data_IF_705333569987
#
_entry.id   IF_705333569987
#
_cell.length_a   1.000
_cell.length_b   1.000
_cell.length_c   1.000
_cell.angle_alpha   90.00
_cell.angle_beta   90.00
_cell.angle_gamma   90.00
#
_symmetry.space_group_name_H-M   'P 1'
#
loop_
_entity.id
_entity.type
_entity.pdbx_description
1 polymer ?
#
# COMPACT_ATOMS: atom_id res chain seq x y z
N UNK A 1 -30.96 45.99 -8.12
CA UNK A 1 -31.75 45.54 -7.06
C UNK A 1 -32.26 43.78 -6.59
N UNK A 2 -34.07 44.11 -7.57
CA UNK A 2 -34.12 42.52 -7.82
C UNK A 2 -33.54 41.15 -8.31
N UNK A 3 -32.42 41.81 -9.76
CA UNK A 3 -32.16 41.04 -9.70
C UNK A 3 -30.54 40.21 -9.22
N UNK A 4 -30.19 40.74 -8.20
CA UNK A 4 -28.81 40.76 -7.08
C UNK A 4 -29.87 39.71 -5.62
N UNK A 5 -30.79 40.01 -5.76
CA UNK A 5 -32.12 39.66 -4.64
C UNK A 5 -31.99 38.04 -5.39
N UNK A 6 -32.42 37.98 -6.55
CA UNK A 6 -33.28 36.74 -6.97
C UNK A 6 -31.45 35.64 -7.22
N UNK A 7 -30.56 36.35 -7.53
CA UNK A 7 -29.32 35.13 -7.65
C UNK A 7 -28.93 34.71 -6.45
N UNK A 8 -29.17 35.42 -5.45
CA UNK A 8 -28.68 34.76 -3.39
C UNK A 8 -30.07 34.36 -3.44
N UNK A 9 -31.02 34.37 -3.84
CA UNK A 9 -32.36 33.31 -3.40
C UNK A 9 -31.74 31.47 -3.90
N UNK A 10 -31.66 31.72 -5.70
CA UNK A 10 -31.12 30.77 -6.16
C UNK A 10 -29.54 30.02 -5.55
N UNK A 11 -28.45 30.99 -5.29
CA UNK A 11 -27.55 30.29 -4.72
C UNK A 11 -28.13 29.93 -3.00
N UNK A 12 -28.40 30.26 -2.43
CA UNK A 12 -28.78 29.88 -1.61
C UNK A 12 -29.84 28.56 -1.27
N UNK A 13 -30.47 28.42 -2.44
CA UNK A 13 -31.58 27.24 -2.31
C UNK A 13 -30.53 25.69 -2.98
N UNK A 14 -29.79 26.29 -4.14
CA UNK A 14 -28.61 25.02 -4.27
C UNK A 14 -27.62 24.81 -3.81
N UNK A 15 -27.52 25.66 -2.41
CA UNK A 15 -26.47 25.52 -1.54
C UNK A 15 -27.21 24.32 -0.35
N UNK A 16 -28.67 24.55 0.09
CA UNK A 16 -29.07 23.82 0.35
C UNK A 16 -29.57 22.83 0.08
N UNK A 17 -29.73 22.45 -1.18
CA UNK A 17 -30.05 21.01 -2.18
C UNK A 17 -29.05 20.41 -1.96
N UNK A 18 -27.81 20.94 -1.79
CA UNK A 18 -26.14 20.26 -2.07
C UNK A 18 -25.89 19.77 -1.24
N UNK A 19 -26.47 20.30 0.30
CA UNK A 19 -26.50 20.05 1.57
C UNK A 19 -27.10 18.86 2.03
N UNK A 20 -28.47 19.05 1.63
CA UNK A 20 -29.16 17.98 2.04
C UNK A 20 -29.01 16.74 0.95
N UNK A 21 -28.19 16.58 -0.37
CA UNK A 21 -27.57 15.52 -0.90
C UNK A 21 -26.10 15.18 -0.06
N UNK A 22 -25.46 15.50 0.13
CA UNK A 22 -24.20 15.57 0.88
C UNK A 22 -24.53 14.67 2.50
N UNK A 23 -25.81 15.66 3.13
CA UNK A 23 -26.10 14.94 4.12
C UNK A 23 -26.75 13.49 4.17
N UNK A 24 -27.58 12.77 2.86
CA UNK A 24 -28.18 11.51 2.63
C UNK A 24 -27.05 10.60 2.06
N UNK A 25 -25.60 11.21 1.28
CA UNK A 25 -24.90 10.13 1.05
C UNK A 25 -24.03 10.04 2.16
N UNK A 26 -23.85 10.81 2.84
CA UNK A 26 -23.25 10.47 4.72
C UNK A 26 -24.12 9.45 5.48
N UNK A 27 -25.24 9.67 5.45
CA UNK A 27 -25.81 8.24 6.31
C UNK A 27 -26.33 7.35 5.71
N UNK A 28 -26.27 7.45 4.13
CA UNK A 28 -26.41 5.92 3.63
C UNK A 28 -24.87 5.39 3.66
N UNK A 29 -24.33 6.20 3.64
CA UNK A 29 -22.65 5.49 3.81
C UNK A 29 -22.16 4.86 4.81
N UNK A 30 -22.43 5.27 6.60
CA UNK A 30 -22.96 5.12 7.88
C UNK A 30 -23.88 4.06 7.72
N UNK A 31 -24.82 4.01 7.24
CA UNK A 31 -25.64 2.76 7.00
C UNK A 31 -25.16 1.26 6.44
N UNK A 32 -24.47 1.75 5.64
CA UNK A 32 -23.59 0.30 4.78
C UNK A 32 -22.16 0.17 5.23
N UNK A 33 -21.33 1.26 6.52
CA UNK A 33 -20.24 0.98 7.09
C UNK A 33 -20.38 -0.48 8.28
N UNK A 34 -22.31 0.09 8.65
CA UNK A 34 -22.65 -0.90 9.76
C UNK A 34 -22.96 -2.27 9.29
N UNK A 35 -23.89 -2.41 8.14
CA UNK A 35 -24.21 -3.73 7.30
C UNK A 35 -23.18 -4.04 7.35
N UNK A 36 -21.75 -3.79 6.78
CA UNK A 36 -20.39 -3.92 6.64
C UNK A 36 -19.66 -4.69 7.54
N UNK A 37 -20.05 -4.19 8.76
CA UNK A 37 -18.95 -4.55 9.78
C UNK A 37 -18.83 -5.56 10.13
N UNK A 38 -19.93 -7.24 9.83
CA UNK A 38 -19.21 -8.29 10.04
C UNK A 38 -18.48 -8.80 8.82
N UNK A 39 -18.10 -8.32 7.78
CA UNK A 39 -16.96 -8.69 6.81
C UNK A 39 -15.46 -8.10 7.31
N UNK A 40 -15.59 -6.72 8.04
CA UNK A 40 -14.91 -6.48 8.72
C UNK A 40 -14.17 -7.45 10.01
N UNK A 41 -13.89 -8.47 9.75
CA UNK A 41 -12.81 -8.86 10.82
C UNK A 41 -11.97 -9.57 10.43
N UNK A 42 -10.43 -8.85 11.25
CA UNK A 42 -9.07 -9.31 10.95
C UNK A 42 -8.66 -10.66 10.04
N UNK A 43 -7.68 -10.48 9.18
CA UNK A 43 -7.60 -12.05 8.39
C UNK A 43 -6.60 -12.73 8.97
N UNK A 44 -5.54 -11.76 9.77
CA UNK A 44 -4.71 -12.39 10.70
C UNK A 44 -4.64 -12.12 12.06
N UNK A 45 -3.63 -12.37 12.63
CA UNK A 45 -3.12 -11.91 13.80
C UNK A 45 -2.92 -10.64 14.15
N UNK A 46 -3.54 -9.79 15.48
CA UNK A 46 -3.63 -8.64 16.02
C UNK A 46 -2.46 -8.90 17.06
N UNK A 47 -1.41 -8.07 16.65
CA UNK A 47 -0.12 -7.79 17.76
C UNK A 47 -0.76 -6.03 18.22
N UNK A 48 0.25 -5.83 19.27
CA UNK A 48 -0.27 -4.83 20.22
C UNK A 48 1.41 -4.04 20.20
N UNK A 49 1.72 -2.68 19.13
CA UNK A 49 2.87 -1.95 19.16
C UNK A 49 2.92 -0.40 19.79
N UNK A 50 3.05 -0.27 20.94
CA UNK A 50 3.15 1.07 21.56
C UNK A 50 1.50 1.32 21.60
N UNK A 51 1.07 0.86 22.02
CA UNK A 51 -0.52 0.83 22.54
C UNK A 51 -1.43 1.06 21.45
N UNK A 52 -0.91 0.43 19.73
CA UNK A 52 -1.48 0.73 18.71
C UNK A 52 -1.64 -1.16 17.97
N UNK A 53 -2.82 -1.32 17.71
CA UNK A 53 -2.91 -2.52 16.83
C UNK A 53 -2.45 -2.38 15.36
N UNK A 54 -1.78 -3.78 15.06
CA UNK A 54 -1.09 -4.28 14.27
C UNK A 54 -1.55 -5.31 13.76
N UNK A 55 -2.12 -5.65 12.41
CA UNK A 55 -2.45 -6.93 11.74
C UNK A 55 -1.33 -7.34 11.01
N UNK A 56 -0.97 -8.36 11.72
CA UNK A 56 0.24 -9.29 10.77
C UNK A 56 -0.71 -10.99 10.00
N UNK A 57 -0.29 -11.35 9.42
CA UNK A 57 -1.11 -12.30 8.34
C UNK A 57 0.24 -13.34 8.39
N UNK A 58 0.00 -14.86 8.16
CA UNK A 58 1.36 -15.64 7.99
C UNK A 58 0.93 -17.10 7.38
N UNK A 59 1.11 -17.01 6.37
CA UNK A 59 0.84 -18.45 5.28
C UNK A 59 2.02 -19.52 5.21
N UNK A 60 1.90 -20.47 5.31
CA UNK A 60 3.06 -21.39 4.88
C UNK A 60 4.31 -21.64 6.15
N UNK A 61 5.31 -22.61 6.04
CA UNK A 61 6.00 -23.19 7.12
C UNK A 61 8.17 -23.51 6.43
N UNK A 62 7.70 -23.07 5.46
CA UNK A 62 9.25 -22.80 4.34
C UNK A 62 10.34 -21.96 5.88
N UNK A 63 11.47 -22.28 5.67
CA UNK A 63 12.81 -21.69 6.15
C UNK A 63 12.93 -20.47 6.49
N UNK A 64 13.14 -20.30 5.10
CA UNK A 64 13.14 -19.06 4.23
C UNK A 64 11.48 -17.59 4.76
N UNK A 65 11.25 -16.97 5.59
CA UNK A 65 10.33 -16.18 5.82
C UNK A 65 10.48 -14.70 4.66
N UNK A 66 9.21 -14.57 4.11
CA UNK A 66 8.42 -13.62 2.84
C UNK A 66 8.06 -12.45 3.50
N UNK A 67 8.38 -11.18 3.55
CA UNK A 67 7.44 -10.24 4.69
C UNK A 67 7.18 -8.93 3.47
N UNK A 68 5.70 -8.98 2.76
CA UNK A 68 4.81 -8.46 1.78
C UNK A 68 5.22 -7.15 2.66
N UNK A 69 5.64 -5.91 2.05
CA UNK A 69 5.36 -4.97 1.82
C UNK A 69 4.27 -3.84 1.32
N UNK A 70 3.22 -3.25 1.57
CA UNK A 70 2.24 -3.04 0.60
C UNK A 70 2.96 -1.40 0.84
N UNK A 71 2.76 -0.86 -0.57
CA UNK A 71 2.50 0.93 -1.28
C UNK A 71 1.88 1.48 -0.62
N UNK A 72 1.58 2.72 -1.46
CA UNK A 72 0.82 3.82 -0.47
C UNK A 72 -0.71 3.66 -0.62
N UNK A 73 -1.38 3.66 -0.36
CA UNK A 73 -2.73 3.67 -0.51
C UNK A 73 -3.46 2.26 -0.67
N UNK A 74 -3.16 1.39 -0.60
CA UNK A 74 -3.14 -0.14 -0.56
C UNK A 74 -4.61 0.05 0.87
N UNK A 75 -5.31 -0.24 0.43
CA UNK A 75 -6.70 -0.64 1.30
C UNK A 75 -6.93 -1.96 2.34
N UNK A 76 -6.47 -2.96 1.94
CA UNK A 76 -6.14 -4.26 2.54
C UNK A 76 -4.80 -5.02 1.92
N UNK A 77 -3.75 -4.83 2.21
CA UNK A 77 -2.42 -5.36 2.34
C UNK A 77 -2.68 -6.75 1.53
N UNK A 78 -3.51 -7.58 3.13
CA UNK A 78 -3.13 -9.32 2.22
C UNK A 78 -4.00 -9.64 1.06
N UNK A 79 -5.26 -9.24 0.87
CA UNK A 79 -6.04 -9.57 0.01
C UNK A 79 -5.02 -9.36 -1.48
N UNK A 80 -4.26 -8.14 -1.57
CA UNK A 80 -3.71 -7.59 -1.99
C UNK A 80 -2.58 -8.45 -3.12
N UNK A 81 -1.86 -8.92 -2.40
CA UNK A 81 -1.02 -9.96 -2.28
C UNK A 81 -1.28 -11.36 -2.45
N UNK A 82 -2.35 -11.79 -2.17
CA UNK A 82 -2.90 -12.62 -2.22
C UNK A 82 -2.65 -13.91 -3.16
N UNK A 83 -2.77 -13.10 -4.48
CA UNK A 83 -2.71 -14.25 -5.70
C UNK A 83 -1.05 -14.83 -5.75
N UNK A 84 -0.13 -13.58 -5.26
CA UNK A 84 1.32 -13.98 -5.76
C UNK A 84 1.76 -14.78 -4.09
N UNK A 85 1.47 -14.50 -2.96
CA UNK A 85 2.23 -15.39 -2.13
C UNK A 85 1.87 -16.54 -1.83
N UNK A 86 0.16 -16.72 -2.40
CA UNK A 86 -0.15 -18.32 -2.71
C UNK A 86 0.41 -19.11 -3.66
N UNK A 87 1.33 -18.65 -4.00
CA UNK A 87 1.98 -19.31 -4.99
C UNK A 87 2.99 -19.88 -4.38
N UNK A 88 3.63 -18.94 -3.16
CA UNK A 88 5.05 -19.18 -2.49
C UNK A 88 4.54 -19.82 -1.42
N UNK A 89 3.24 -19.94 -0.92
CA UNK A 89 3.59 -20.69 0.75
C UNK A 89 3.32 -21.96 0.97
N UNK A 90 3.43 -22.75 -0.37
CA UNK A 90 4.11 -24.29 -0.19
C UNK A 90 5.61 -24.05 0.37
N UNK A 91 6.36 -23.65 -0.32
CA UNK A 91 8.01 -23.62 0.02
C UNK A 91 8.35 -22.82 1.01
N UNK A 92 7.75 -21.69 1.15
CA UNK A 92 7.81 -20.35 2.47
C UNK A 92 6.83 -20.07 3.14
N UNK A 93 7.91 -19.09 4.12
CA UNK A 93 6.73 -18.64 5.19
C UNK A 93 6.39 -17.16 4.80
N UNK A 94 5.66 -16.76 4.53
CA UNK A 94 4.78 -15.73 3.87
C UNK A 94 4.55 -14.76 5.43
N UNK A 95 4.38 -13.72 5.50
CA UNK A 95 4.24 -12.50 6.17
C UNK A 95 4.05 -11.47 5.44
N UNK A 96 2.46 -10.94 6.15
CA UNK A 96 2.03 -9.61 5.74
C UNK A 96 2.09 -8.73 6.35
N UNK A 97 2.60 -8.07 6.32
CA UNK A 97 2.19 -6.66 7.55
C UNK A 97 1.31 -5.26 7.10
N UNK A 98 0.40 -5.41 7.92
CA UNK A 98 -0.52 -4.30 7.29
C UNK A 98 0.21 -3.06 8.63
N UNK A 99 0.52 -2.20 7.82
CA UNK A 99 0.94 -0.85 8.55
C UNK A 99 -0.24 -0.33 9.51
N UNK A 100 0.87 0.25 10.73
CA UNK A 100 -1.01 1.52 10.76
C UNK A 100 -1.84 2.04 9.83
N UNK A 101 -3.23 2.67 9.89
CA UNK A 101 -4.24 2.91 9.14
C UNK A 101 -4.03 2.01 7.93
N UNK A 102 -3.70 0.75 7.53
CA UNK A 102 -3.83 -0.15 6.72
C UNK A 102 -4.87 -1.35 7.11
N UNK A 103 -5.69 -1.78 6.17
CA UNK A 103 -6.12 -2.93 6.59
C UNK A 103 -7.04 -2.98 7.68
N UNK A 104 -6.53 -4.11 8.99
CA UNK A 104 -7.39 -3.79 10.20
C UNK A 104 -6.58 -3.32 11.52
N UNK A 105 -5.35 -2.53 10.85
CA UNK A 105 -4.77 -2.03 11.73
C UNK A 105 -5.21 -0.73 12.25
N UNK A 106 -4.57 -0.19 13.59
CA UNK A 106 -5.29 0.72 13.94
C UNK A 106 -4.98 1.92 13.07
N UNK A 107 -5.57 3.24 12.65
CA UNK A 107 -5.81 4.77 11.95
C UNK A 107 -5.15 5.44 13.33
N UNK A 108 -3.96 6.17 12.97
CA UNK A 108 -3.21 7.37 14.02
C UNK A 108 -3.05 8.40 13.82
N UNK A 109 -3.14 9.20 14.27
CA UNK A 109 -2.52 10.75 14.03
C UNK A 109 -1.04 11.24 14.11
N UNK A 110 -0.22 10.01 13.75
CA UNK A 110 1.15 9.87 14.29
C UNK A 110 1.76 10.85 13.61
N UNK A 111 3.65 10.80 13.35
CA UNK A 111 4.05 11.06 12.43
C UNK A 111 4.48 10.12 11.53
N UNK A 112 5.09 10.18 10.26
CA UNK A 112 5.44 9.05 9.44
C UNK A 112 6.44 8.90 9.17
N UNK A 113 7.52 9.45 9.66
CA UNK A 113 8.67 9.54 9.12
C UNK A 113 9.45 7.38 9.09
N UNK A 114 10.63 7.59 8.33
CA UNK A 114 10.60 6.33 8.02
C UNK A 114 11.05 5.18 9.18
N UNK A 115 11.74 5.76 10.07
CA UNK A 115 12.15 5.71 11.55
C UNK A 115 10.99 5.29 12.43
N UNK A 116 9.75 6.17 12.45
CA UNK A 116 8.63 5.44 13.09
C UNK A 116 8.20 4.03 12.02
N UNK A 117 7.97 4.17 11.10
CA UNK A 117 7.31 3.12 10.09
C UNK A 117 8.33 1.90 10.27
N UNK A 118 9.58 1.74 10.19
CA UNK A 118 10.51 0.78 10.82
C UNK A 118 10.44 -0.10 11.61
N UNK A 119 10.59 1.24 12.58
CA UNK A 119 10.24 0.47 14.48
C UNK A 119 8.61 -0.37 14.82
N UNK A 120 8.06 0.54 14.12
CA UNK A 120 6.55 -0.16 14.46
C UNK A 120 6.72 -1.79 12.99
N UNK A 121 6.98 -1.89 12.41
CA UNK A 121 7.06 -2.79 11.62
C UNK A 121 8.00 -3.95 12.38
N UNK A 122 9.14 -3.33 12.54
CA UNK A 122 9.64 -4.11 13.44
C UNK A 122 9.69 -4.95 14.60
N UNK A 123 9.24 -4.11 15.73
CA UNK A 123 8.61 -4.36 16.55
C UNK A 123 6.87 -5.68 16.48
N UNK A 124 6.30 -5.08 15.41
CA UNK A 124 5.07 -6.01 15.18
C UNK A 124 5.52 -7.63 14.85
N UNK A 125 6.64 -7.55 13.93
CA UNK A 125 7.05 -9.13 13.77
C UNK A 125 7.50 -9.67 15.32
N UNK A 126 8.26 -9.00 15.90
CA UNK A 126 9.03 -9.38 16.73
C UNK A 126 7.18 -9.89 18.07
N UNK A 127 6.59 -8.90 18.20
CA UNK A 127 5.37 -9.55 19.20
C UNK A 127 4.84 -10.62 18.41
N UNK A 128 4.71 -11.28 17.71
CA UNK A 128 4.51 -12.54 16.47
C UNK A 128 5.53 -13.56 16.74
N UNK A 129 6.20 -13.16 17.17
CA UNK A 129 7.43 -13.91 17.67
C UNK A 129 7.91 -14.71 15.93
N UNK A 130 8.11 -13.60 14.76
CA UNK A 130 8.60 -13.55 13.83
C UNK A 130 10.27 -13.06 14.19
N UNK A 131 11.18 -14.09 13.58
CA UNK A 131 12.55 -13.96 13.25
C UNK A 131 12.98 -13.96 12.27
N UNK A 132 13.98 -12.87 11.82
CA UNK A 132 14.74 -12.99 10.75
C UNK A 132 16.12 -13.83 10.83
N UNK A 133 17.14 -14.01 9.49
CA UNK A 133 16.76 -12.79 8.54
C UNK A 133 15.39 -13.18 7.38
N UNK A 134 15.17 -11.85 7.00
CA UNK A 134 13.80 -11.47 6.08
C UNK A 134 14.03 -11.52 4.50
N UNK A 135 13.48 -11.65 3.87
CA UNK A 135 13.39 -11.62 2.09
C UNK A 135 12.20 -10.92 1.95
N UNK A 136 12.27 -9.12 1.67
CA UNK A 136 11.64 -8.33 2.24
C UNK A 136 10.66 -8.30 0.75
N UNK A 137 9.73 -8.00 0.55
CA UNK A 137 8.84 -8.04 -0.56
C UNK A 137 8.19 -7.01 -1.18
N UNK A 138 8.95 -5.27 -1.02
CA UNK A 138 8.23 -4.43 -1.76
C UNK A 138 7.01 -3.95 -2.61
N UNK A 139 6.08 -3.39 -2.27
CA UNK A 139 5.24 -2.83 -3.48
C UNK A 139 5.66 -1.63 -3.48
N UNK A 140 5.88 -0.86 -4.73
CA UNK A 140 5.76 0.96 -4.51
C UNK A 140 6.29 1.69 -3.81
N UNK A 141 5.76 2.61 -3.04
CA UNK A 141 6.08 3.75 -1.96
C UNK A 141 6.70 2.43 -0.98
N UNK A 142 6.47 1.18 -0.42
CA UNK A 142 7.33 0.16 0.54
C UNK A 142 8.64 0.23 0.40
N UNK A 143 9.20 0.40 -1.12
CA UNK A 143 10.56 0.43 -1.96
C UNK A 143 11.57 0.97 -1.21
N UNK A 144 11.27 2.35 -0.43
CA UNK A 144 11.91 3.13 0.58
C UNK A 144 12.14 2.80 1.93
N UNK A 145 11.23 2.12 1.93
CA UNK A 145 11.26 1.45 3.86
C UNK A 145 11.93 -0.22 4.09
N UNK A 146 11.85 -0.75 2.61
CA UNK A 146 12.79 -1.97 2.49
C UNK A 146 14.26 -1.65 2.43
N UNK A 147 14.70 -0.50 1.72
CA UNK A 147 16.26 0.06 1.49
C UNK A 147 16.43 0.24 2.71
N UNK A 148 15.55 1.41 3.67
CA UNK A 148 16.03 1.74 4.96
C UNK A 148 16.43 0.46 5.55
N UNK A 149 15.60 -0.16 5.64
CA UNK A 149 15.76 -1.48 6.97
C UNK A 149 17.35 -1.83 6.83
N UNK A 150 16.91 -2.68 5.03
CA UNK A 150 18.57 -2.73 4.76
C UNK A 150 19.60 -2.28 5.04
N UNK A 151 19.39 -0.90 4.69
CA UNK A 151 20.69 -0.02 5.30
C UNK A 151 20.81 0.09 6.85
N UNK A 152 19.60 0.12 7.69
CA UNK A 152 19.75 0.46 9.04
C UNK A 152 20.21 -1.43 9.60
N UNK A 153 19.71 -2.17 9.44
CA UNK A 153 19.40 -3.59 10.00
C UNK A 153 20.36 -4.56 8.93
N UNK A 154 21.35 -4.33 8.43
CA UNK A 154 21.02 -5.69 7.33
C UNK A 154 21.49 -7.01 7.69
N UNK A 155 21.43 -6.98 9.02
CA UNK A 155 21.55 -8.75 9.20
C UNK A 155 20.33 -9.16 9.62
N UNK A 156 19.47 -8.11 9.76
CA UNK A 156 17.94 -8.85 9.41
C UNK A 156 16.82 -9.11 8.22
N UNK A 157 18.11 -8.54 6.93
CA UNK A 157 17.80 -8.83 5.73
C UNK A 157 18.51 -9.99 4.78
N UNK A 158 17.93 -10.67 4.12
CA UNK A 158 19.20 -11.84 3.36
C UNK A 158 18.39 -11.07 1.64
N UNK A 159 17.17 -11.08 1.31
CA UNK A 159 17.16 -10.27 -0.03
C UNK A 159 16.00 -9.55 0.06
N UNK A 160 16.10 -8.69 -1.03
CA UNK A 160 15.13 -7.88 -1.45
C UNK A 160 14.34 -8.57 -2.61
N UNK A 161 13.34 -8.49 -2.75
CA UNK A 161 12.48 -8.94 -4.02
C UNK A 161 11.37 -7.59 -3.99
N UNK A 162 11.77 -6.94 -4.86
CA UNK A 162 10.98 -5.12 -5.38
C UNK A 162 9.93 -5.63 -7.01
N UNK A 163 8.70 -5.23 -6.02
CA UNK A 163 6.99 -5.62 -6.61
C UNK A 163 6.73 -4.30 -7.68
N UNK A 164 7.35 -4.01 -8.23
CA UNK A 164 7.36 -2.32 -9.11
C UNK A 164 7.88 -1.46 -8.27
N UNK A 165 8.65 -1.45 -7.03
CA UNK A 165 9.38 -0.62 -6.06
C UNK A 165 9.63 0.17 -6.61
N UNK A 166 9.28 1.60 -5.29
CA UNK A 166 9.53 3.15 -5.91
C UNK A 166 10.92 2.71 -5.04
N UNK A 167 12.34 3.72 -6.27
CA UNK A 167 13.53 3.91 -5.02
C UNK A 167 13.46 5.57 -4.87
N UNK A 168 14.65 5.97 -4.46
CA UNK A 168 14.56 7.67 -3.59
C UNK A 168 14.45 8.43 -5.04
N UNK A 169 15.22 8.38 -6.56
CA UNK A 169 15.24 9.10 -7.33
C UNK A 169 13.69 9.54 -7.58
N UNK A 170 13.05 8.28 -7.58
CA UNK A 170 11.05 8.27 -7.98
C UNK A 170 10.27 9.82 -7.32
N UNK A 171 11.24 10.20 -6.05
CA UNK A 171 10.67 11.07 -5.57
C UNK A 171 11.40 12.26 -5.74
N UNK A 172 12.21 12.76 -5.79
CA UNK A 172 13.26 13.76 -6.13
C UNK A 172 12.17 14.96 -6.52
N UNK A 173 11.55 15.04 -8.14
CA UNK A 173 10.68 15.63 -8.81
C UNK A 173 8.79 15.09 -8.82
N UNK A 174 9.05 14.12 -7.70
CA UNK A 174 7.19 14.22 -7.58
C UNK A 174 6.50 15.34 -7.27
N UNK A 175 5.65 15.35 -7.73
CA UNK A 175 4.44 16.39 -7.60
C UNK A 175 3.76 16.19 -6.39
N UNK A 176 3.47 16.41 -5.52
CA UNK A 176 1.87 15.70 -4.38
C UNK A 176 1.34 17.21 -4.33
N UNK A 177 0.20 16.77 -5.26
CA UNK A 177 -0.92 17.92 -4.94
C UNK A 177 -2.03 17.30 -3.74
N UNK A 178 -1.54 17.61 -2.44
CA UNK A 178 -1.93 17.81 -1.32
C UNK A 178 -3.08 18.21 -0.99
N UNK A 179 -3.69 19.40 -1.46
CA UNK A 179 -4.96 19.69 -1.39
C UNK A 179 -6.08 18.80 -2.04
N UNK A 180 -5.60 18.24 -3.43
CA UNK A 180 -7.06 17.26 -3.95
C UNK A 180 -6.94 16.05 -3.45
N UNK A 181 -5.04 15.57 -2.69
CA UNK A 181 -5.75 13.88 -2.23
C UNK A 181 -6.12 14.25 -0.63
N UNK A 182 -6.01 15.44 0.10
CA UNK A 182 -7.00 15.67 1.12
C UNK A 182 -8.64 15.89 0.90
N UNK A 183 -8.38 16.34 -0.38
CA UNK A 183 -10.60 16.42 -0.98
C UNK A 183 -10.70 15.33 -1.00
N UNK A 184 -9.90 14.54 -1.86
CA UNK A 184 -10.45 12.89 -2.27
C UNK A 184 -10.62 12.18 -0.82
N UNK A 185 -9.81 12.34 0.38
CA UNK A 185 -10.07 11.87 1.63
C UNK A 185 -10.65 12.07 2.14
N UNK A 186 -11.62 13.31 2.04
CA UNK A 186 -12.77 13.88 2.84
C UNK A 186 -13.99 13.35 1.93
N UNK A 187 -14.17 13.26 0.70
CA UNK A 187 -14.71 13.01 -0.16
C UNK A 187 -14.81 10.89 0.01
N UNK A 188 -14.01 10.56 0.23
CA UNK A 188 -14.30 9.19 0.95
C UNK A 188 -14.49 9.03 2.57
N UNK A 189 -14.51 9.69 2.93
CA UNK A 189 -15.02 9.65 3.93
C UNK A 189 -16.50 9.84 4.39
N UNK A 190 -17.07 10.75 3.35
CA UNK A 190 -18.39 11.41 3.46
C UNK A 190 -18.80 10.26 3.06
N UNK A 191 -18.56 9.08 2.24
CA UNK A 191 -19.22 8.83 1.17
C UNK A 191 -19.44 8.63 -0.01
N UNK A 192 -18.62 9.63 -1.20
CA UNK A 192 -18.98 10.44 -2.29
C UNK A 192 -18.69 8.99 -2.84
N UNK A 193 -17.27 8.09 -2.56
CA UNK A 193 -17.02 7.00 -3.64
C UNK A 193 -17.40 5.86 -3.42
N UNK A 194 -18.81 5.77 -2.99
CA UNK A 194 -19.58 4.90 -2.84
C UNK A 194 -20.85 4.61 -3.54
N UNK A 195 -20.75 5.77 -4.37
CA UNK A 195 -21.90 6.56 -5.41
C UNK A 195 -20.87 6.39 -6.84
N UNK A 196 -19.66 6.17 -6.96
CA UNK A 196 -19.17 5.81 -8.06
C UNK A 196 -18.62 4.01 -8.63
N UNK A 197 -19.58 3.88 -9.43
CA UNK A 197 -19.12 2.74 -9.76
C UNK A 197 -17.59 2.03 -9.81
N UNK A 198 -18.00 0.78 -9.84
CA UNK A 198 -16.20 0.29 -9.66
C UNK A 198 -15.12 1.13 -9.12
N UNK A 199 -15.48 1.96 -8.20
CA UNK A 199 -14.08 2.78 -7.14
C UNK A 199 -13.72 1.57 -6.87
N UNK A 200 -14.27 1.00 -6.37
CA UNK A 200 -13.81 -0.47 -5.11
C UNK A 200 -13.49 -1.49 -5.38
N UNK A 201 -13.29 -1.70 -7.00
CA UNK A 201 -12.78 -2.42 -8.00
C UNK A 201 -11.37 -2.48 -8.19
N UNK A 202 -10.85 -3.29 -7.45
CA UNK A 202 -8.74 -3.33 -7.05
C UNK A 202 -8.46 -3.88 -8.38
N UNK A 203 -7.19 -3.73 -8.19
CA UNK A 203 -6.27 -4.79 -9.40
C UNK A 203 -6.85 -6.24 -8.87
N UNK A 204 -6.73 -6.40 -7.29
CA UNK A 204 -6.65 -7.51 -7.03
C UNK A 204 -7.76 -8.41 -6.88
N UNK A 205 -9.28 -7.59 -7.46
CA UNK A 205 -10.79 -8.15 -7.46
C UNK A 205 -10.70 -8.23 -9.07
N UNK A 206 -9.97 -7.75 -10.18
CA UNK A 206 -10.02 -7.26 -11.42
C UNK A 206 -9.53 -8.70 -11.60
N UNK A 207 -7.98 -8.69 -11.73
CA UNK A 207 -6.77 -9.70 -12.22
C UNK A 207 -6.91 -10.73 -11.12
N UNK A 208 -6.42 -10.48 -9.74
CA UNK A 208 -6.00 -11.47 -9.02
C UNK A 208 -7.11 -12.63 -8.97
N UNK A 209 -6.37 -13.57 -7.77
CA UNK A 209 -7.50 -14.64 -7.52
C UNK A 209 -8.14 -14.63 -6.34
N UNK A 210 -9.02 -13.80 -5.83
CA UNK A 210 -9.78 -13.40 -4.77
C UNK A 210 -11.40 -14.40 -5.41
N UNK A 211 -11.41 -15.20 -4.11
CA UNK A 211 -12.97 -15.64 -4.42
C UNK A 211 -14.14 -14.36 -3.84
N UNK A 212 -15.18 -14.65 -4.22
CA UNK A 212 -16.14 -13.91 -4.35
C UNK A 212 -16.29 -13.31 -3.08
N UNK A 213 -16.41 -14.15 -1.96
CA UNK A 213 -16.36 -13.45 -0.60
C UNK A 213 -15.03 -12.74 -0.28
N UNK A 214 -14.00 -13.12 -0.30
CA UNK A 214 -12.78 -12.29 -0.32
C UNK A 214 -12.76 -10.84 -1.35
N UNK A 215 -13.15 -10.59 -2.17
CA UNK A 215 -13.65 -9.55 -3.05
C UNK A 215 -14.63 -8.46 -2.24
N UNK A 216 -16.21 -9.28 -1.60
CA UNK A 216 -16.82 -8.71 -0.74
C UNK A 216 -16.25 -8.06 0.64
N UNK A 217 -14.99 -8.96 0.96
CA UNK A 217 -14.10 -8.34 2.19
C UNK A 217 -13.63 -7.07 1.67
N UNK A 218 -13.00 -7.69 0.68
CA UNK A 218 -12.27 -6.47 0.25
C UNK A 218 -12.46 -4.58 -0.47
N UNK A 219 -14.17 -4.86 -1.01
CA UNK A 219 -14.36 -3.68 -0.93
C UNK A 219 -14.93 -3.01 0.44
N UNK A 220 -15.36 -3.98 1.59
CA UNK A 220 -15.98 -3.46 2.34
C UNK A 220 -14.56 -2.93 3.55
N UNK A 221 -13.59 -3.13 3.20
CA UNK A 221 -12.00 -2.74 3.68
C UNK A 221 -11.72 -1.29 2.93
N UNK A 222 -11.90 -1.30 1.76
CA UNK A 222 -11.74 -0.16 0.87
C UNK A 222 -12.45 1.01 1.35
N UNK A 223 -13.67 0.97 1.61
CA UNK A 223 -14.54 1.88 2.05
C UNK A 223 -14.20 2.44 3.61
N UNK A 224 -13.56 1.65 3.80
CA UNK A 224 -13.41 2.01 5.81
C UNK A 224 -11.40 2.69 5.68
N UNK A 225 -11.18 2.11 4.66
CA UNK A 225 -9.44 2.29 4.83
C UNK A 225 -8.61 2.96 3.82
N UNK A 226 -9.20 3.50 2.89
CA UNK A 226 -8.91 4.45 2.02
C UNK A 226 -8.87 5.79 2.14
N UNK A 227 -7.79 6.25 2.05
CA UNK A 227 -7.06 7.65 2.54
C UNK A 227 -7.21 8.09 4.00
N UNK A 228 -6.92 6.75 4.78
CA UNK A 228 -6.57 7.47 5.71
C UNK A 228 -5.89 8.09 6.69
N UNK A 229 -6.21 8.91 7.53
CA UNK A 229 -5.25 10.14 8.28
C UNK A 229 -3.79 9.50 8.51
N UNK A 230 -3.69 8.20 8.55
CA UNK A 230 -2.22 7.54 9.14
C UNK A 230 -1.63 7.70 6.93
N UNK A 231 -2.17 6.93 6.14
CA UNK A 231 -1.38 7.10 4.71
C UNK A 231 -1.80 8.59 4.44
N UNK A 232 -2.33 10.08 4.27
CA UNK A 232 -2.40 10.87 4.26
C UNK A 232 -0.65 11.22 5.12
N UNK A 233 -0.07 10.67 5.89
CA UNK A 233 0.77 11.44 6.65
C UNK A 233 1.83 10.86 6.00
N UNK A 234 1.78 9.32 5.58
CA UNK A 234 2.83 8.72 5.29
C UNK A 234 2.66 8.87 3.76
N UNK A 235 2.13 9.98 2.70
CA UNK A 235 2.33 10.46 1.84
C UNK A 235 3.04 11.63 1.71
N UNK A 236 2.68 12.44 2.94
CA UNK A 236 3.07 14.00 3.31
C UNK A 236 4.62 13.81 3.74
N UNK A 237 5.27 12.62 4.20
CA UNK A 237 6.52 12.44 4.73
C UNK A 237 7.59 11.70 3.79
N UNK A 238 7.24 10.97 2.50
CA UNK A 238 7.53 10.58 1.73
C UNK A 238 8.68 10.64 0.63
N UNK A 239 8.66 12.14 0.39
CA UNK A 239 10.26 13.02 -0.17
C UNK A 239 10.84 13.24 0.78
N UNK A 240 10.93 13.38 2.09
CA UNK A 240 11.62 12.98 3.05
C UNK A 240 12.54 12.23 3.66
N UNK A 241 11.68 11.05 3.65
CA UNK A 241 12.17 9.59 3.56
C UNK A 241 12.60 8.88 2.55
N UNK A 242 12.06 9.49 1.39
CA UNK A 242 13.26 9.00 0.67
C UNK A 242 14.40 9.53 0.38
N UNK A 243 14.42 11.48 0.87
CA UNK A 243 15.77 11.83 0.98
C UNK A 243 16.72 11.21 2.12
N UNK A 244 16.26 10.55 3.08
CA UNK A 244 16.93 9.90 4.32
C UNK A 244 17.49 8.89 3.54
N UNK A 245 17.04 7.65 2.82
CA UNK A 245 17.45 6.62 2.35
C UNK A 245 18.44 6.77 1.25
N UNK A 246 18.09 7.99 0.22
CA UNK A 246 19.33 8.24 -0.59
C UNK A 246 20.83 8.57 -0.26
N UNK A 247 20.26 9.63 1.09
CA UNK A 247 22.12 9.95 1.76
C UNK A 247 22.38 8.60 2.18
N UNK A 248 21.74 7.12 2.39
CA UNK A 248 22.34 6.41 2.97
C UNK A 248 23.20 5.46 2.16
N UNK A 249 23.75 3.96 3.16
CA UNK A 249 24.69 3.30 2.39
C UNK A 249 23.80 2.24 0.96
N UNK A 250 24.26 2.17 -0.04
CA UNK A 250 23.59 1.19 -0.93
C UNK A 250 23.25 -0.36 -0.01
N UNK A 251 22.30 -0.77 0.32
CA UNK A 251 22.28 -2.12 0.42
C UNK A 251 23.31 -3.11 -0.13
N UNK A 252 23.37 -4.00 0.59
CA UNK A 252 24.72 -4.91 -0.19
C UNK A 252 24.02 -6.54 0.38
N UNK A 253 22.51 -6.64 0.31
CA UNK A 253 21.72 -7.82 0.21
C UNK A 253 21.34 -7.84 -1.55
N UNK A 254 21.52 -8.94 -2.02
CA UNK A 254 20.92 -9.34 -3.62
C UNK A 254 19.32 -8.91 -3.47
N UNK A 255 18.83 -7.72 -4.33
CA UNK A 255 17.92 -7.85 -5.01
C UNK A 255 17.64 -7.92 -6.41
N UNK A 256 16.18 -8.65 -6.58
CA UNK A 256 15.54 -8.89 -7.48
C UNK A 256 14.39 -7.77 -7.83
N UNK A 257 14.19 -7.00 -9.04
CA UNK A 257 13.42 -5.93 -8.84
C UNK A 257 12.45 -6.10 -10.50
N UNK A 258 10.93 -6.30 -10.36
CA UNK A 258 10.36 -6.39 -11.39
C UNK A 258 9.60 -4.82 -11.46
N UNK A 259 9.39 -4.67 -12.58
CA UNK A 259 9.32 -3.23 -13.63
C UNK A 259 8.13 -3.28 -14.23
N UNK A 260 7.42 -2.46 -13.78
CA UNK A 260 5.84 -2.21 -14.85
C UNK A 260 6.36 -1.17 -15.59
N UNK A 261 5.10 -1.25 -16.91
CA UNK A 261 4.81 -0.35 -17.91
C UNK A 261 4.49 1.01 -17.02
N UNK A 262 4.98 1.51 -15.85
CA UNK A 262 5.00 2.69 -15.25
C UNK A 262 3.43 3.23 -15.00
N UNK A 263 2.41 2.44 -15.66
CA UNK A 263 0.46 3.08 -15.59
C UNK A 263 0.52 2.67 -14.17
N UNK A 264 0.09 3.62 -13.20
CA UNK A 264 -0.56 3.75 -12.11
C UNK A 264 0.65 4.41 -11.14
N UNK A 265 2.02 4.37 -11.45
CA UNK A 265 2.73 5.22 -10.80
C UNK A 265 2.67 6.73 -10.67
N UNK A 266 2.28 7.46 -11.65
CA UNK A 266 2.88 8.54 -11.99
C UNK A 266 3.43 9.31 -12.32
N UNK A 267 4.13 8.48 -13.06
CA UNK A 267 5.33 8.13 -14.29
C UNK A 267 5.28 7.70 -15.23
N UNK A 268 5.74 7.75 -16.95
CA UNK A 268 5.67 7.64 -17.99
C UNK A 268 6.47 6.22 -17.65
N UNK A 269 6.37 5.52 -18.45
CA UNK A 269 7.61 3.88 -18.22
C UNK A 269 8.45 3.96 -18.70
N UNK A 270 9.03 4.94 -19.52
CA UNK A 270 10.84 5.54 -19.68
C UNK A 270 10.67 6.38 -18.16
N UNK A 271 10.36 7.01 -17.75
CA UNK A 271 11.10 7.40 -16.51
C UNK A 271 11.00 7.19 -15.33
N UNK A 272 9.78 5.95 -15.21
CA UNK A 272 9.61 4.81 -13.96
C UNK A 272 10.73 3.71 -14.60
N UNK A 273 10.86 3.46 -15.40
CA UNK A 273 11.91 2.19 -15.78
C UNK A 273 13.39 2.55 -15.48
N UNK A 274 13.50 4.35 -15.75
CA UNK A 274 14.82 4.64 -15.70
C UNK A 274 15.40 5.06 -14.20
N UNK A 275 14.49 5.21 -13.32
CA UNK A 275 14.74 5.45 -11.87
C UNK A 275 15.21 4.01 -11.53
N UNK A 276 14.12 2.82 -11.51
CA UNK A 276 14.56 1.41 -11.08
C UNK A 276 15.90 0.79 -12.17
N UNK A 277 16.31 1.27 -13.10
CA UNK A 277 17.60 0.90 -13.40
C UNK A 277 18.86 1.79 -13.16
N UNK A 278 18.86 2.90 -13.07
CA UNK A 278 19.28 3.92 -12.34
C UNK A 278 19.80 3.56 -10.57
N UNK A 279 19.20 2.85 -10.15
CA UNK A 279 19.21 1.79 -9.03
C UNK A 279 19.85 0.92 -9.17
N UNK A 280 19.45 -0.14 -9.98
CA UNK A 280 19.21 -1.45 -10.06
C UNK A 280 21.22 -1.86 -10.46
N UNK A 281 21.82 -0.75 -11.30
CA UNK A 281 22.98 -1.12 -11.60
C UNK A 281 23.77 -0.43 -10.80
N UNK A 282 23.60 -0.12 -10.10
CA UNK A 282 24.66 0.65 -8.61
C UNK A 282 24.46 -1.09 -7.63
N UNK A 283 23.60 -1.91 -7.29
CA UNK A 283 23.64 -2.83 -7.09
C UNK A 283 24.19 -4.13 -7.48
N UNK A 284 25.28 -4.51 -6.45
CA UNK A 284 26.22 -5.55 -7.01
C UNK A 284 25.27 -7.00 -6.79
N UNK A 285 24.91 -7.62 -8.37
CA UNK A 285 24.52 -8.85 -8.12
C UNK A 285 22.73 -8.48 -8.44
N UNK A 286 22.48 -7.15 -8.92
CA UNK A 286 21.11 -6.79 -8.82
C UNK A 286 20.40 -7.32 -10.05
N UNK A 287 19.20 -7.42 -10.25
CA UNK A 287 18.77 -8.00 -11.69
C UNK A 287 17.16 -7.46 -11.32
N UNK A 288 17.13 -7.24 -12.90
CA UNK A 288 15.44 -6.49 -13.23
C UNK A 288 14.78 -6.75 -13.93
N UNK A 289 13.86 -7.52 -14.37
CA UNK A 289 12.60 -8.77 -15.39
C UNK A 289 11.80 -7.25 -15.24
N UNK A 290 11.52 -6.82 -16.64
CA UNK A 290 10.23 -5.83 -16.96
C UNK A 290 8.93 -6.69 -17.57
N UNK A 291 8.30 -6.22 -16.73
CA UNK A 291 6.71 -6.98 -17.16
C UNK A 291 5.74 -5.97 -18.22
N UNK A 292 4.78 -6.55 -19.02
CA UNK A 292 4.09 -5.49 -19.90
C UNK A 292 2.68 -5.56 -19.21
N UNK A 293 2.63 -4.63 -17.88
CA UNK A 293 1.30 -4.68 -17.35
C UNK A 293 1.60 -3.43 -16.41
N UNK A 294 0.38 -2.67 -15.82
CA UNK A 294 0.49 -2.17 -14.73
C UNK A 294 1.01 -2.19 -13.51
N UNK A 295 1.19 -1.27 -12.88
CA UNK A 295 1.85 -1.69 -11.11
C UNK A 295 1.53 -2.67 -10.41
N UNK A 296 0.52 -2.84 -10.38
CA UNK A 296 0.42 -3.81 -9.13
C UNK A 296 0.52 -5.10 -9.82
N UNK A 297 1.79 -4.99 -10.28
CA UNK A 297 2.81 -6.44 -10.91
C UNK A 297 1.97 -8.03 -10.18
N UNK A 298 1.91 -8.17 -8.96
CA UNK A 298 1.87 -8.96 -8.02
C UNK A 298 0.29 -9.65 -8.52
N UNK A 299 -1.08 -8.38 -9.02
CA UNK A 299 -2.20 -9.13 -9.89
C UNK A 299 -1.77 -9.32 -10.98
N UNK A 300 -1.34 -8.82 -11.91
CA UNK A 300 -1.35 -9.27 -13.40
C UNK A 300 0.00 -10.39 -13.88
N UNK A 301 0.87 -10.55 -12.34
CA UNK A 301 1.93 -11.65 -13.49
C UNK A 301 2.53 -12.87 -12.45
N UNK A 302 1.63 -12.78 -11.23
CA UNK A 302 1.64 -13.62 -9.92
C UNK A 302 2.59 -14.93 -10.22
N UNK A 303 2.28 -15.79 -11.24
CA UNK A 303 2.83 -16.77 -11.78
C UNK A 303 4.07 -16.76 -12.14
N UNK A 304 4.50 -15.63 -12.85
CA UNK A 304 5.72 -15.39 -13.57
C UNK A 304 6.53 -14.84 -12.30
N UNK A 305 6.37 -13.68 -11.62
CA UNK A 305 6.84 -13.67 -10.76
C UNK A 305 6.91 -14.58 -9.38
N UNK A 306 6.50 -15.38 -9.14
CA UNK A 306 6.55 -16.60 -8.00
C UNK A 306 7.60 -17.19 -8.87
N UNK A 307 7.41 -17.62 -10.17
CA UNK A 307 8.84 -18.54 -10.50
C UNK A 307 9.75 -17.74 -10.82
N UNK A 308 10.07 -16.54 -10.93
CA UNK A 308 11.48 -15.87 -11.14
C UNK A 308 11.93 -15.62 -9.63
N UNK A 309 10.71 -15.66 -8.36
CA UNK A 309 11.25 -15.51 -7.10
C UNK A 309 11.97 -16.58 -6.51
N UNK A 310 11.20 -17.90 -6.98
CA UNK A 310 11.78 -18.71 -6.49
C UNK A 310 13.16 -19.73 -7.67
N UNK A 311 13.32 -19.16 -8.18
CA UNK A 311 14.82 -19.30 -9.16
C UNK A 311 16.09 -18.50 -8.46
N UNK A 312 15.23 -17.28 -7.77
CA UNK A 312 16.13 -15.85 -7.19
C UNK A 312 16.65 -16.52 -5.85
N UNK A 313 16.17 -17.59 -4.80
CA UNK A 313 15.96 -17.11 -3.62
C UNK A 313 16.25 -18.81 -3.43
N UNK A 314 16.81 -19.97 -4.52
CA UNK A 314 16.80 -21.03 -4.23
C UNK A 314 18.33 -21.47 -3.68
#
# INVERSE_FOLDING_TARGET
MKALRKAKRILFISLLVLMIIITIIYVYNKIQLKREAKLFTPLGEIVEVNGHKISIYTEGHGEKTLVFMSGGGTSSPILDFKSLFSQLSADYRIVVIEKLGYGFSDIVDEKRDIDTILNQSRAALTQAGIEGPFILCPHSMSGIEALYWAQKYPEEVSAIIGLDMAVPEAYENYKLNMPLIKAAAFANNIGITRILPGIAESEAIKHGTLSDKEKEIYRAIFFRRTATKTMLKEVEEIKNNAKIVDNGKLPKVPILMFSSNGSGTGWNEKQWTQFQENFINKISGGKIIYLNCSHYVHDHEYLNIAREIKAFIS
#
